data_IF_737230799453
#
_entry.id   IF_737230799453
#
_cell.length_a   1.000
_cell.length_b   1.000
_cell.length_c   1.000
_cell.angle_alpha   90.00
_cell.angle_beta   90.00
_cell.angle_gamma   90.00
#
_symmetry.space_group_name_H-M   'P 1'
#
loop_
_entity.id
_entity.type
_entity.pdbx_description
1 polymer ?
#
# COMPACT_ATOMS: atom_id res chain seq x y z
N UNK A 1 -2.60 21.27 11.97
CA UNK A 1 -1.53 20.18 12.57
C UNK A 1 -0.94 19.12 11.55
N UNK A 2 0.10 19.36 10.90
CA UNK A 2 1.27 18.73 10.66
C UNK A 2 1.29 17.23 11.14
N UNK A 3 0.76 15.94 11.13
CA UNK A 3 0.74 14.80 12.20
C UNK A 3 2.03 14.92 11.56
N UNK A 4 3.31 13.57 12.15
CA UNK A 4 4.31 12.74 11.97
C UNK A 4 3.68 11.79 12.25
N UNK A 5 4.75 10.86 11.46
CA UNK A 5 4.57 8.72 11.86
C UNK A 5 6.30 8.41 11.83
N UNK A 6 6.39 7.40 12.46
CA UNK A 6 7.95 7.32 12.21
C UNK A 6 7.23 5.69 10.86
N UNK A 7 8.70 6.09 10.02
CA UNK A 7 8.59 5.10 9.22
C UNK A 7 9.95 4.17 9.35
N UNK A 8 9.88 3.20 8.78
CA UNK A 8 11.02 2.20 8.69
C UNK A 8 10.63 1.30 7.17
N UNK A 9 11.85 1.32 6.54
CA UNK A 9 12.20 0.78 5.24
C UNK A 9 13.18 -0.17 5.24
N UNK A 10 13.01 -1.23 4.77
CA UNK A 10 13.88 -2.55 4.27
C UNK A 10 14.15 -2.66 3.15
N UNK A 11 15.42 -2.19 2.47
CA UNK A 11 15.58 -2.50 0.76
C UNK A 11 16.41 -3.58 0.87
N UNK A 12 16.06 -4.41 0.09
CA UNK A 12 16.64 -5.76 -0.12
C UNK A 12 17.21 -5.94 -1.60
N UNK A 13 18.78 -5.86 -1.93
CA UNK A 13 19.45 -5.85 -2.99
C UNK A 13 20.05 -7.37 -3.38
N UNK A 14 18.83 -7.93 -4.22
CA UNK A 14 19.11 -9.21 -4.85
C UNK A 14 20.13 -9.49 -5.92
N UNK A 15 20.28 -10.99 -6.11
CA UNK A 15 21.42 -11.47 -6.93
C UNK A 15 20.88 -11.11 -8.83
N UNK A 16 19.58 -10.93 -8.43
CA UNK A 16 18.66 -10.89 -9.70
C UNK A 16 17.88 -9.85 -9.36
N UNK A 17 17.06 -8.87 -10.21
CA UNK A 17 16.29 -7.83 -10.10
C UNK A 17 14.59 -9.09 -10.04
N UNK A 18 14.26 -8.26 -8.98
CA UNK A 18 12.90 -8.94 -8.62
C UNK A 18 11.81 -7.86 -9.37
N UNK A 19 11.44 -9.08 -10.00
CA UNK A 19 9.92 -8.27 -10.58
C UNK A 19 8.27 -8.10 -10.26
N UNK A 20 8.16 -6.88 -10.39
CA UNK A 20 6.76 -6.45 -9.70
C UNK A 20 5.56 -7.70 -9.24
N UNK A 21 5.83 -8.38 -10.22
CA UNK A 21 4.33 -9.43 -8.97
C UNK A 21 5.22 -10.27 -8.05
N UNK A 22 6.55 -10.04 -8.20
CA UNK A 22 7.10 -10.29 -6.94
C UNK A 22 6.87 -10.20 -5.54
N UNK A 23 6.45 -8.83 -5.10
CA UNK A 23 6.06 -8.39 -4.30
C UNK A 23 5.14 -9.07 -3.25
N UNK A 24 3.82 -9.85 -3.64
CA UNK A 24 3.29 -10.76 -2.96
C UNK A 24 3.79 -12.14 -2.52
N UNK A 25 4.75 -12.42 -3.01
CA UNK A 25 5.89 -14.07 -2.86
C UNK A 25 7.16 -13.28 -1.63
N UNK A 26 7.25 -11.87 -1.85
CA UNK A 26 8.02 -11.09 -0.31
C UNK A 26 7.23 -11.46 0.76
N UNK A 27 6.06 -10.88 0.81
CA UNK A 27 5.27 -10.77 1.75
C UNK A 27 4.47 -12.25 2.37
N UNK A 28 4.38 -13.08 1.48
CA UNK A 28 4.60 -14.65 1.68
C UNK A 28 5.86 -15.40 2.41
N UNK A 29 7.19 -14.85 2.30
CA UNK A 29 8.31 -15.06 2.84
C UNK A 29 8.17 -14.36 4.05
N UNK A 30 8.54 -13.31 4.25
CA UNK A 30 8.56 -12.93 5.67
C UNK A 30 7.26 -12.91 6.48
N UNK A 31 6.43 -13.33 5.68
CA UNK A 31 5.25 -13.94 6.78
C UNK A 31 5.21 -15.09 7.24
N UNK A 32 6.08 -16.19 6.12
CA UNK A 32 6.24 -17.32 6.75
C UNK A 32 6.97 -17.26 7.61
N UNK A 33 8.16 -16.67 7.87
CA UNK A 33 9.50 -16.05 9.09
C UNK A 33 8.34 -15.81 10.46
N UNK A 34 7.48 -15.22 10.39
CA UNK A 34 7.10 -14.92 11.11
C UNK A 34 5.60 -14.76 11.57
N UNK A 35 5.40 -16.07 11.59
CA UNK A 35 4.10 -16.49 12.04
C UNK A 35 3.26 -16.36 13.00
N UNK A 36 3.85 -16.18 14.02
CA UNK A 36 3.59 -15.55 15.30
C UNK A 36 3.22 -14.27 15.70
N UNK A 37 3.56 -13.46 14.68
CA UNK A 37 3.23 -12.23 14.40
C UNK A 37 2.30 -11.47 13.86
N UNK A 38 0.77 -11.44 13.72
CA UNK A 38 -0.25 -11.24 13.16
C UNK A 38 -0.20 -9.93 12.33
N UNK A 39 0.55 -8.87 12.92
CA UNK A 39 1.35 -7.68 11.63
C UNK A 39 1.50 -8.15 10.51
N UNK A 40 2.21 -8.95 10.67
CA UNK A 40 3.14 -9.41 9.74
C UNK A 40 2.21 -9.95 8.05
N UNK A 41 1.24 -10.83 8.75
CA UNK A 41 0.42 -11.91 8.06
C UNK A 41 -1.44 -11.38 8.12
N UNK A 42 -1.43 -10.40 8.71
CA UNK A 42 -2.97 -9.89 9.11
C UNK A 42 -3.63 -10.58 8.87
N UNK A 43 -3.68 -11.74 10.52
CA UNK A 43 -3.95 -12.61 10.67
C UNK A 43 -4.10 -12.72 12.16
N UNK A 44 -5.92 -12.31 12.72
CA UNK A 44 -5.44 -12.73 13.80
C UNK A 44 -6.01 -14.03 14.65
N UNK A 45 -6.23 -14.62 15.69
CA UNK A 45 -6.87 -15.40 16.65
C UNK A 45 -7.88 -15.56 16.31
N UNK A 46 -8.95 -14.87 16.00
CA UNK A 46 -10.39 -14.80 16.04
C UNK A 46 -10.99 -14.50 14.30
N UNK A 47 -10.08 -14.17 13.38
CA UNK A 47 -10.74 -13.38 12.12
C UNK A 47 -9.54 -12.77 11.58
N UNK A 48 -10.44 -12.18 10.46
CA UNK A 48 -9.34 -11.24 9.29
C UNK A 48 -9.90 -9.79 10.36
N UNK A 49 -8.61 -9.13 10.19
CA UNK A 49 -8.29 -7.95 10.98
C UNK A 49 -8.49 -6.89 9.93
N UNK A 50 -9.80 -6.00 10.06
CA UNK A 50 -10.41 -4.75 9.32
C UNK A 50 -9.71 -3.69 9.45
N UNK A 51 -8.50 -3.92 9.08
CA UNK A 51 -7.83 -2.88 9.47
C UNK A 51 -6.11 -2.27 8.11
N UNK A 52 -6.28 -1.24 7.90
CA UNK A 52 -5.56 -0.93 6.51
C UNK A 52 -3.85 -1.33 7.43
N UNK A 53 -2.75 -2.34 6.28
CA UNK A 53 -1.54 -2.98 6.77
C UNK A 53 -0.66 -1.55 6.80
N UNK A 54 0.13 -1.92 8.15
CA UNK A 54 1.03 -1.25 8.81
C UNK A 54 2.51 -1.35 7.96
N UNK A 55 2.27 -2.82 7.41
CA UNK A 55 3.72 -3.27 6.69
C UNK A 55 3.51 -3.92 5.41
N UNK A 56 4.13 -3.16 4.68
CA UNK A 56 3.71 -3.56 3.07
C UNK A 56 5.23 -3.74 2.59
N UNK A 57 4.84 -4.87 1.59
CA UNK A 57 5.73 -5.04 0.61
C UNK A 57 5.75 -5.15 -0.96
N UNK A 58 6.87 -4.42 -1.47
CA UNK A 58 7.08 -3.69 -2.82
C UNK A 58 8.29 -4.32 -3.66
N UNK A 59 8.02 -4.37 -4.98
CA UNK A 59 9.04 -5.10 -5.90
C UNK A 59 9.07 -3.49 -6.99
N UNK A 60 9.57 -2.56 -6.65
CA UNK A 60 9.96 -1.96 -7.64
C UNK A 60 11.40 -1.58 -8.28
N UNK A 61 11.79 -1.37 -9.57
CA UNK A 61 12.83 -1.09 -9.99
C UNK A 61 13.73 -1.99 -9.37
N UNK A 62 13.27 -3.52 -9.74
CA UNK A 62 13.60 -4.60 -9.24
C UNK A 62 14.68 -4.94 -8.26
N UNK A 63 14.09 -4.13 -7.02
CA UNK A 63 14.24 -4.28 -5.55
C UNK A 63 13.47 -4.43 -4.83
N UNK A 64 13.49 -5.31 -3.81
CA UNK A 64 12.61 -5.85 -2.88
C UNK A 64 12.42 -4.52 -1.78
N UNK A 65 11.69 -3.94 -1.31
CA UNK A 65 11.22 -3.21 -0.20
C UNK A 65 10.41 -3.38 0.89
N UNK A 66 10.54 -3.54 1.89
CA UNK A 66 9.86 -3.69 3.12
C UNK A 66 9.00 -2.70 3.49
N UNK A 67 8.21 -1.53 3.66
CA UNK A 67 7.82 -0.67 4.56
C UNK A 67 7.20 -0.71 5.68
N UNK A 68 7.57 -0.14 7.01
CA UNK A 68 7.19 -0.35 8.19
C UNK A 68 6.25 0.92 8.44
N UNK A 69 4.97 1.73 9.35
CA UNK A 69 4.98 2.77 9.37
C UNK A 69 4.41 2.60 10.87
N UNK A 70 4.34 3.74 11.76
CA UNK A 70 4.08 3.57 13.28
C UNK A 70 4.18 2.24 14.23
N UNK A 71 3.27 1.80 14.39
CA UNK A 71 3.78 0.14 15.10
C UNK A 71 4.45 -0.79 13.96
N UNK A 72 3.80 -0.81 12.68
CA UNK A 72 4.82 -1.41 11.69
C UNK A 72 6.37 -0.85 11.62
N UNK A 73 6.79 0.00 11.62
CA UNK A 73 7.73 0.86 11.69
C UNK A 73 8.64 0.51 12.52
N UNK A 74 8.37 0.07 13.90
CA UNK A 74 8.95 -0.48 15.04
C UNK A 74 9.02 -1.79 14.72
N UNK A 75 7.94 -2.73 14.44
CA UNK A 75 8.38 -4.26 14.19
C UNK A 75 9.55 -4.15 13.44
N UNK A 76 9.61 -3.66 12.28
CA UNK A 76 10.73 -4.08 11.04
C UNK A 76 12.03 -3.29 11.45
N UNK A 77 12.00 -2.53 12.40
CA UNK A 77 13.56 -2.45 13.09
C UNK A 77 13.73 -3.38 13.82
N UNK A 78 13.00 -4.43 14.34
CA UNK A 78 13.37 -5.64 15.01
C UNK A 78 13.39 -6.88 14.06
N UNK A 79 13.18 -6.83 12.87
CA UNK A 79 13.56 -7.75 11.65
C UNK A 79 14.76 -8.41 11.76
N UNK A 80 15.14 -9.46 11.14
CA UNK A 80 16.48 -10.05 10.82
C UNK A 80 16.24 -9.71 9.03
N UNK A 81 18.09 -9.19 8.97
CA UNK A 81 17.67 -8.52 7.21
C UNK A 81 18.56 -10.20 6.78
N UNK A 82 17.60 -10.72 5.74
CA UNK A 82 17.80 -12.23 5.02
C UNK A 82 18.86 -12.45 4.19
N UNK A 83 19.37 -13.47 4.60
CA UNK A 83 20.66 -13.88 3.22
C UNK A 83 20.28 -14.40 2.00
N UNK A 84 19.07 -15.17 2.06
CA UNK A 84 17.98 -15.48 1.12
C UNK A 84 16.73 -15.29 1.11
N UNK A 85 16.08 -15.71 0.28
CA UNK A 85 14.87 -15.17 -0.46
C UNK A 85 14.50 -16.05 -0.82
N UNK A 86 12.89 -16.99 -0.33
CA UNK A 86 12.57 -18.10 -1.00
C UNK A 86 11.56 -17.65 -1.46
N UNK A 87 11.06 -17.44 -3.18
CA UNK A 87 10.46 -16.43 -3.73
C UNK A 87 9.70 -18.02 -4.81
N UNK A 88 8.28 -18.54 -4.27
CA UNK A 88 7.31 -19.39 -5.38
C UNK A 88 8.25 -20.54 -5.81
N UNK A 89 9.34 -20.89 -4.23
CA UNK A 89 10.10 -22.00 -4.53
C UNK A 89 11.68 -21.89 -4.92
N UNK A 90 11.78 -20.77 -5.83
CA UNK A 90 13.34 -20.26 -5.93
C UNK A 90 14.00 -19.36 -4.95
N UNK A 91 15.30 -19.99 -4.75
CA UNK A 91 15.64 -19.65 -3.92
C UNK A 91 16.64 -17.89 -4.13
N UNK A 92 16.84 -17.00 -4.07
CA UNK A 92 17.20 -15.98 -4.16
C UNK A 92 18.46 -15.11 -3.47
N UNK A 93 19.88 -15.04 -3.46
CA UNK A 93 20.69 -14.89 -2.99
C UNK A 93 20.35 -13.16 -2.37
N UNK A 94 20.18 -12.57 -1.44
CA UNK A 94 20.59 -11.52 -1.18
C UNK A 94 21.99 -10.59 -0.83
N UNK A 95 22.34 -9.88 -1.98
CA UNK A 95 23.33 -9.02 -1.64
C UNK A 95 23.98 -8.02 -0.65
N UNK A 96 23.00 -7.15 -0.51
CA UNK A 96 23.02 -5.91 0.38
C UNK A 96 21.42 -5.68 0.51
N UNK A 97 21.75 -5.68 2.16
CA UNK A 97 20.54 -4.91 2.80
C UNK A 97 20.64 -3.86 3.40
N UNK A 98 19.81 -2.43 2.72
CA UNK A 98 20.09 -1.50 3.64
C UNK A 98 18.70 -1.18 4.65
N UNK A 99 18.69 -0.27 5.83
CA UNK A 99 17.65 -0.36 7.00
C UNK A 99 17.78 0.88 7.09
N UNK A 100 16.49 1.81 7.19
CA UNK A 100 16.45 3.67 7.09
C UNK A 100 15.09 3.60 8.02
N UNK A 101 15.22 4.04 8.90
CA UNK A 101 14.58 4.77 10.11
C UNK A 101 14.07 6.22 9.67
N UNK A 102 12.96 6.93 9.70
CA UNK A 102 12.77 8.28 10.13
C UNK A 102 11.32 8.63 10.26
N UNK A 103 11.27 10.14 10.65
CA UNK A 103 9.46 10.62 10.98
C UNK A 103 9.52 11.32 9.82
N UNK A 104 8.44 11.00 9.29
CA UNK A 104 8.08 11.33 8.15
C UNK A 104 6.23 12.26 8.47
N UNK A 105 6.34 13.20 7.70
CA UNK A 105 4.84 13.97 7.30
C UNK A 105 3.62 13.24 6.93
N UNK A 106 2.41 13.33 7.63
CA UNK A 106 1.51 11.75 7.67
C UNK A 106 0.40 13.49 8.04
N UNK A 107 -0.96 13.67 7.10
CA UNK A 107 -1.96 13.40 7.70
C UNK A 107 -2.75 14.76 6.81
N UNK A 108 -3.82 15.37 6.87
CA UNK A 108 -4.33 16.47 6.46
C UNK A 108 -3.60 18.11 6.76
N UNK A 109 -3.98 18.32 5.49
CA UNK A 109 -3.25 19.41 4.69
C UNK A 109 -4.18 20.72 4.50
N UNK A 110 -3.72 21.67 4.20
CA UNK A 110 -4.66 22.85 4.36
C UNK A 110 -4.94 22.67 2.11
N UNK A 111 -4.14 22.68 1.96
CA UNK A 111 -3.71 22.86 0.32
C UNK A 111 -3.89 21.19 -0.47
N UNK A 112 -3.86 21.53 -1.68
CA UNK A 112 -3.89 19.64 -2.25
C UNK A 112 -2.65 19.65 -2.77
N UNK A 113 -1.82 18.11 -2.49
CA UNK A 113 -1.30 17.84 -3.36
C UNK A 113 -1.39 16.56 -4.07
N UNK A 114 -0.53 16.55 -4.89
CA UNK A 114 -0.68 15.66 -6.15
C UNK A 114 0.30 14.40 -6.06
N UNK A 115 -0.63 13.35 -6.17
CA UNK A 115 0.08 12.08 -6.25
C UNK A 115 -0.28 10.95 -7.59
N UNK A 116 0.36 10.27 -8.50
CA UNK A 116 0.26 8.85 -8.91
C UNK A 116 0.18 7.89 -8.39
N UNK A 117 -0.36 7.21 -9.16
CA UNK A 117 -0.25 5.45 -8.63
C UNK A 117 0.65 4.90 -9.79
N UNK A 118 1.78 4.25 -9.18
CA UNK A 118 2.93 3.87 -9.22
C UNK A 118 2.32 2.33 -9.89
N UNK A 119 1.71 1.65 -8.80
CA UNK A 119 0.80 0.08 -9.23
C UNK A 119 -0.39 0.75 -9.39
N UNK A 120 -1.18 -0.30 -9.76
CA UNK A 120 -2.46 -0.44 -9.75
C UNK A 120 -3.01 -0.22 -8.67
N UNK A 121 -4.34 0.94 -8.14
CA UNK A 121 -5.04 0.83 -7.08
C UNK A 121 -6.23 0.46 -7.46
N UNK A 122 -6.50 -1.06 -6.54
CA UNK A 122 -7.46 -1.85 -5.99
C UNK A 122 -8.48 -0.95 -5.33
N UNK A 123 -9.67 0.18 -5.73
CA UNK A 123 -10.23 0.80 -4.81
C UNK A 123 -11.76 -0.16 -4.08
N UNK A 124 -11.89 -0.99 -5.44
CA UNK A 124 -13.39 -1.19 -5.19
C UNK A 124 -13.57 -2.56 -4.50
N UNK A 125 -14.92 -2.32 -3.78
CA UNK A 125 -15.43 -3.68 -3.00
C UNK A 125 -16.37 -4.22 -3.88
N UNK A 126 -16.67 -5.27 -3.35
CA UNK A 126 -17.70 -5.96 -4.56
C UNK A 126 -19.14 -5.49 -5.05
N UNK A 127 -19.62 -4.83 -3.53
CA UNK A 127 -20.76 -3.69 -4.29
C UNK A 127 -20.31 -2.73 -4.90
N UNK A 128 -19.20 -1.81 -5.00
CA UNK A 128 -19.11 -0.78 -5.26
C UNK A 128 -18.56 -0.91 -7.01
N UNK A 129 -17.92 -2.18 -7.22
CA UNK A 129 -17.44 -2.67 -8.49
C UNK A 129 -18.81 -2.84 -9.25
N UNK A 130 -19.74 -3.68 -8.64
CA UNK A 130 -21.04 -3.69 -9.66
C UNK A 130 -21.82 -2.81 -10.17
N UNK A 131 -21.87 -1.52 -8.93
CA UNK A 131 -22.39 0.02 -9.08
C UNK A 131 -21.55 0.86 -10.51
N UNK A 132 -19.88 0.36 -10.05
CA UNK A 132 -18.92 1.26 -11.07
C UNK A 132 -19.50 0.66 -12.64
N UNK A 133 -19.64 -0.43 -12.76
CA UNK A 133 -19.94 -0.85 -14.09
C UNK A 133 -21.26 -0.55 -14.57
N UNK A 134 -21.95 -0.56 -14.10
CA UNK A 134 -23.58 -0.16 -14.24
C UNK A 134 -23.89 1.77 -14.54
N UNK A 135 -22.67 2.22 -14.13
CA UNK A 135 -22.17 3.55 -14.19
C UNK A 135 -21.78 4.15 -15.44
N UNK A 136 -22.92 4.81 -16.09
CA UNK A 136 -22.25 4.97 -18.45
C UNK A 136 -21.09 6.39 -17.57
N UNK A 137 -22.01 7.61 -16.89
CA UNK A 137 -20.77 8.81 -16.83
C UNK A 137 -19.91 8.31 -16.23
N UNK A 138 -18.83 9.56 -16.57
CA UNK A 138 -17.41 9.05 -16.51
C UNK A 138 -17.34 10.06 -14.82
N UNK A 139 -18.27 10.83 -14.73
CA UNK A 139 -18.47 12.25 -13.64
C UNK A 139 -18.82 10.92 -12.50
N UNK A 140 -19.98 10.51 -12.41
CA UNK A 140 -20.47 9.48 -11.73
C UNK A 140 -19.15 8.25 -11.29
N UNK A 141 -18.94 7.96 -12.31
CA UNK A 141 -17.06 6.85 -11.50
C UNK A 141 -16.14 7.73 -11.03
N UNK A 142 -16.29 9.02 -11.21
CA UNK A 142 -14.79 9.72 -10.87
C UNK A 142 -15.49 10.06 -9.38
N UNK A 143 -16.73 10.74 -8.82
CA UNK A 143 -16.90 10.77 -7.93
C UNK A 143 -17.16 9.57 -6.64
N UNK A 144 -17.38 8.50 -6.89
CA UNK A 144 -17.21 6.64 -6.50
C UNK A 144 -15.70 6.73 -6.12
N UNK A 145 -14.88 7.02 -6.84
CA UNK A 145 -13.50 6.98 -6.79
C UNK A 145 -13.54 8.18 -5.30
N UNK A 146 -13.12 8.89 -5.84
CA UNK A 146 -13.14 10.33 -5.06
C UNK A 146 -13.54 9.54 -3.76
N UNK A 147 -14.95 9.11 -3.25
CA UNK A 147 -15.44 8.94 -1.70
C UNK A 147 -14.84 7.57 -1.39
N UNK A 148 -14.54 7.24 -2.52
CA UNK A 148 -13.62 5.85 -1.98
C UNK A 148 -12.22 5.67 -1.65
N UNK A 149 -11.50 7.12 -2.33
CA UNK A 149 -10.38 7.15 -1.84
C UNK A 149 -10.16 7.99 -0.39
N UNK A 150 -11.05 8.78 -0.27
CA UNK A 150 -10.92 9.41 1.28
C UNK A 150 -11.68 8.61 2.36
N UNK A 151 -12.40 7.51 2.16
CA UNK A 151 -12.58 6.39 2.63
C UNK A 151 -11.48 5.34 3.71
N UNK A 152 -10.49 5.04 2.07
CA UNK A 152 -9.01 4.67 2.41
C UNK A 152 -8.15 5.12 3.24
N UNK A 153 -8.18 6.61 3.00
CA UNK A 153 -7.16 7.55 3.86
C UNK A 153 -7.87 7.78 5.21
N UNK A 154 -8.87 7.59 5.53
CA UNK A 154 -9.67 7.52 6.94
C UNK A 154 -9.35 6.14 7.43
N UNK A 155 -9.51 4.72 6.99
CA UNK A 155 -8.93 3.72 7.23
C UNK A 155 -7.34 3.96 8.18
N UNK A 156 -6.44 4.25 6.61
CA UNK A 156 -5.02 4.50 7.22
C UNK A 156 -4.75 5.23 8.48
N UNK A 157 -5.75 6.55 8.86
CA UNK A 157 -5.76 7.39 9.61
C UNK A 157 -6.23 6.54 11.35
N UNK A 158 -6.96 5.79 10.95
CA UNK A 158 -7.67 5.02 11.73
C UNK A 158 -6.52 3.60 12.50
N UNK A 159 -6.08 3.12 11.16
CA UNK A 159 -4.95 2.22 11.71
C UNK A 159 -3.98 2.52 12.29
N UNK A 160 -3.55 3.92 12.48
CA UNK A 160 -2.83 4.71 13.25
C UNK A 160 -3.14 5.52 14.63
N UNK A 161 -4.21 5.00 15.14
CA UNK A 161 -5.12 5.76 16.11
C UNK A 161 -4.97 7.26 16.14
N UNK A 162 -4.77 8.14 14.77
CA UNK A 162 -4.96 9.38 14.63
C UNK A 162 -6.56 9.68 14.11
N UNK A 163 -6.86 11.09 14.91
CA UNK A 163 -8.08 11.29 14.60
C UNK A 163 -8.09 12.38 13.76
N UNK A 164 -9.02 12.21 12.61
CA UNK A 164 -9.11 13.39 11.56
C UNK A 164 -10.74 14.15 11.61
N UNK A 165 -10.01 15.59 12.21
CA UNK A 165 -11.54 16.28 12.61
C UNK A 165 -11.32 17.11 11.34
N UNK A 166 -10.68 17.44 9.84
CA UNK A 166 -10.74 18.27 8.74
C UNK A 166 -11.64 17.51 7.73
N UNK A 167 -11.95 17.81 7.20
CA UNK A 167 -13.18 17.27 6.17
C UNK A 167 -12.07 16.82 4.97
N UNK A 168 -11.62 15.94 4.71
CA UNK A 168 -10.93 15.21 3.44
C UNK A 168 -11.85 15.44 2.24
N UNK A 169 -10.99 16.06 1.26
CA UNK A 169 -11.29 15.98 -0.44
C UNK A 169 -10.46 15.30 -0.92
N UNK A 170 -10.77 14.71 -2.06
CA UNK A 170 -10.31 13.80 -3.32
C UNK A 170 -10.94 13.95 -4.60
N UNK A 171 -9.68 14.24 -5.76
CA UNK A 171 -9.77 14.53 -7.10
C UNK A 171 -9.41 13.38 -8.02
N UNK A 172 -9.53 12.34 -8.27
CA UNK A 172 -8.79 10.85 -8.89
C UNK A 172 -9.30 11.29 -10.81
N UNK A 173 -8.22 11.29 -10.76
CA UNK A 173 -8.04 11.11 -12.57
C UNK A 173 -7.63 9.83 -12.72
N UNK A 174 -8.59 9.34 -13.97
CA UNK A 174 -8.08 8.01 -14.24
C UNK A 174 -8.05 7.96 -15.58
N UNK A 175 -6.38 7.64 -15.64
CA UNK A 175 -6.09 7.14 -17.18
C UNK A 175 -6.01 5.82 -18.01
N UNK A 176 -6.76 4.78 -17.21
CA UNK A 176 -6.87 3.50 -17.61
C UNK A 176 -7.26 2.91 -16.17
N UNK A 177 -7.80 1.24 -16.63
CA UNK A 177 -8.13 0.58 -15.60
C UNK A 177 -7.72 -1.46 -16.56
N UNK A 178 -7.43 -2.18 -15.47
CA UNK A 178 -6.64 -3.24 -16.16
C UNK A 178 -7.39 -4.37 -14.89
N UNK A 179 -7.22 -5.39 -15.73
CA UNK A 179 -8.00 -6.58 -14.70
C UNK A 179 -7.05 -6.83 -13.62
N UNK A 180 -6.67 -6.64 -12.52
CA UNK A 180 -5.72 -7.40 -11.96
C UNK A 180 -5.86 -8.92 -11.17
N UNK A 181 -5.53 -9.96 -11.33
CA UNK A 181 -5.72 -11.52 -10.90
C UNK A 181 -4.86 -11.34 -9.47
N UNK A 182 -5.65 -11.72 -8.80
CA UNK A 182 -5.26 -11.74 -7.51
C UNK A 182 -5.10 -13.36 -6.71
N UNK A 183 -5.92 -13.92 -7.37
CA UNK A 183 -5.87 -16.00 -7.28
C UNK A 183 -6.30 -16.24 -8.67
N UNK A 184 -6.55 -17.89 -8.85
CA UNK A 184 -6.82 -18.18 -9.94
C UNK A 184 -8.64 -18.05 -10.71
N UNK A 185 -9.19 -17.50 -9.49
CA UNK A 185 -10.89 -17.15 -9.59
C UNK A 185 -11.13 -16.15 -9.16
N UNK A 186 -10.32 -15.27 -8.94
CA UNK A 186 -10.55 -13.77 -8.21
C UNK A 186 -9.93 -12.63 -9.04
N UNK A 187 -10.27 -11.84 -9.88
CA UNK A 187 -9.91 -10.79 -9.93
C UNK A 187 -10.14 -9.48 -10.01
N UNK A 188 -9.85 -8.69 -9.81
CA UNK A 188 -10.10 -7.15 -9.01
C UNK A 188 -10.21 -6.29 -10.36
N UNK A 189 -11.04 -5.30 -10.77
CA UNK A 189 -10.61 -3.64 -11.59
C UNK A 189 -9.41 -2.87 -9.96
N UNK A 190 -8.34 -2.74 -11.35
CA UNK A 190 -7.05 -1.53 -11.33
C UNK A 190 -7.47 -0.83 -11.86
N UNK A 191 -7.58 0.75 -11.11
CA UNK A 191 -7.31 1.99 -11.69
C UNK A 191 -5.80 2.60 -11.78
N UNK A 192 -5.41 3.08 -12.80
CA UNK A 192 -4.30 4.16 -12.71
C UNK A 192 -4.57 5.10 -12.88
N UNK A 193 -3.70 5.93 -12.90
CA UNK A 193 -4.01 7.38 -12.45
C UNK A 193 -3.35 8.24 -11.66
N UNK A 194 -3.72 10.06 -11.80
CA UNK A 194 -3.86 10.45 -10.38
C UNK A 194 -4.28 10.85 -9.63
N UNK A 195 -4.25 11.65 -8.57
CA UNK A 195 -5.17 11.86 -7.86
C UNK A 195 -4.42 13.53 -7.38
N UNK A 196 -5.76 14.10 -6.51
CA UNK A 196 -5.58 15.52 -5.55
C UNK A 196 -6.24 15.09 -4.27
N UNK A 197 -5.49 15.36 -3.10
CA UNK A 197 -5.97 15.48 -1.93
C UNK A 197 -5.26 16.49 -0.82
N UNK A 198 -6.24 16.83 -0.17
CA UNK A 198 -5.59 17.28 0.96
C UNK A 198 -5.06 16.44 1.95
N UNK A 199 -4.50 15.99 1.72
CA UNK A 199 -3.41 14.84 2.78
C UNK A 199 -2.32 14.91 2.62
N UNK A 200 -1.32 14.50 3.33
CA UNK A 200 -0.12 13.79 2.88
C UNK A 200 0.08 12.48 3.26
N UNK A 201 0.48 11.88 2.17
CA UNK A 201 0.90 10.21 2.11
C UNK A 201 1.97 9.87 2.59
N UNK A 202 2.94 9.54 3.06
CA UNK A 202 4.30 9.07 2.67
C UNK A 202 4.96 8.27 1.77
N UNK A 203 5.90 8.68 1.25
CA UNK A 203 6.24 8.51 -0.06
C UNK A 203 6.02 6.93 -0.05
N UNK A 204 5.54 6.35 -1.34
CA UNK A 204 6.21 4.78 -1.93
C UNK A 204 4.98 4.10 -0.42
N UNK A 205 3.85 4.67 -0.15
CA UNK A 205 2.78 4.20 0.52
C UNK A 205 1.97 3.37 -0.38
N UNK A 206 1.01 2.12 0.26
CA UNK A 206 -0.26 1.43 -0.55
C UNK A 206 -1.53 1.82 -0.13
N UNK A 207 -2.20 2.68 -1.10
CA UNK A 207 -3.40 2.55 -0.22
C UNK A 207 -4.62 1.75 -0.92
N UNK A 208 -5.73 1.25 -0.05
CA UNK A 208 -6.68 0.67 -1.04
C UNK A 208 -6.75 -1.26 -0.33
N UNK A 209 -7.09 -1.66 -0.88
CA UNK A 209 -7.46 -3.38 -1.35
C UNK A 209 -5.88 -3.97 -1.97
N UNK A 210 -5.47 -4.78 -1.07
CA UNK A 210 -4.12 -5.32 -1.30
C UNK A 210 -3.17 -4.43 -1.40
N UNK A 211 -2.81 -3.52 -0.27
CA UNK A 211 -1.81 -2.18 -0.30
C UNK A 211 -0.58 -3.48 0.45
N UNK A 212 -1.23 -4.40 1.56
CA UNK A 212 -0.31 -5.08 1.82
C UNK A 212 1.17 -5.79 1.04
N UNK A 213 0.21 -6.27 -0.50
CA UNK A 213 0.92 -7.01 -1.51
C UNK A 213 1.99 -5.69 -2.21
N UNK A 214 1.86 -4.07 -2.30
CA UNK A 214 2.30 -3.51 -2.85
C UNK A 214 1.29 -2.48 -4.01
N UNK A 215 -0.03 -3.06 -4.13
CA UNK A 215 -0.80 -2.42 -4.57
C UNK A 215 -1.43 -0.93 -4.45
N UNK A 216 -1.71 0.07 -5.48
CA UNK A 216 -2.18 1.32 -4.90
C UNK A 216 -0.74 2.08 -4.40
N UNK A 217 0.08 1.70 -4.33
CA UNK A 217 1.89 2.09 -4.13
C UNK A 217 1.48 3.81 -4.96
N UNK A 218 1.47 4.85 -4.01
CA UNK A 218 1.59 6.01 -4.47
C UNK A 218 2.87 7.05 -4.55
N UNK A 219 3.29 8.19 -5.74
CA UNK A 219 4.37 8.67 -5.44
C UNK A 219 4.00 10.67 -5.41
N UNK A 220 4.35 11.03 -4.85
CA UNK A 220 3.99 12.72 -5.19
C UNK A 220 4.48 13.38 -6.63
N UNK A 221 3.72 13.70 -7.28
CA UNK A 221 4.04 14.62 -8.38
C UNK A 221 3.98 15.85 -7.61
N UNK A 222 5.07 16.59 -8.87
CA UNK A 222 5.08 17.94 -8.38
C UNK A 222 5.19 18.52 -6.96
N UNK A 223 6.85 18.88 -6.23
CA UNK A 223 7.57 19.15 -5.86
C UNK A 223 8.54 20.47 -6.17
#
# INVERSE_FOLDING_TARGET
MNSQVERTTLTLCCARPLQDHEATQLRGFFGGRYRNRPEFHHHGQAGLIYRHPLVQYKTIGGVGRVAGIGAGSFLLQAVDSPRTLTLNGETVEVLDTHRHTEVVAFGPVEGDIEYRFLTPWLALNEENYQTYKQMRLKTQRSELLNRVLVGNLLSLCKSLDIEVTDRLRAEVSVDGTEEVKIKQDVSLLGVRGTFRVNFTIPEMWGIGKQSARGFGTVHRIGG
#
